data_IF_251241014548
#
_entry.id   IF_251241014548
#
_cell.length_a   1.000
_cell.length_b   1.000
_cell.length_c   1.000
_cell.angle_alpha   90.00
_cell.angle_beta   90.00
_cell.angle_gamma   90.00
#
_symmetry.space_group_name_H-M   'P 1'
#
loop_
_entity.id
_entity.type
_entity.pdbx_description
1 polymer ?
#
# COMPACT_ATOMS: atom_id res chain seq x y z
N UNK A 1 2.96 24.02 -15.54
CA UNK A 1 3.21 22.33 -16.04
C UNK A 1 2.42 22.38 -17.10
N UNK A 2 2.58 21.30 -17.99
CA UNK A 2 2.35 20.72 -19.17
C UNK A 2 1.16 19.87 -18.47
N UNK A 3 -0.59 20.27 -18.25
CA UNK A 3 -1.54 19.45 -18.01
C UNK A 3 -0.79 17.68 -18.80
N UNK A 4 -0.48 17.56 -19.52
CA UNK A 4 -0.40 16.20 -19.77
C UNK A 4 1.45 15.74 -19.63
N UNK A 5 1.78 16.10 -18.88
CA UNK A 5 3.13 15.81 -18.04
C UNK A 5 3.17 15.24 -16.78
N UNK A 6 2.82 13.67 -16.99
CA UNK A 6 2.88 13.04 -15.90
C UNK A 6 4.22 12.96 -14.90
N UNK A 7 3.90 13.32 -13.88
CA UNK A 7 5.88 13.04 -12.76
C UNK A 7 5.67 11.85 -11.92
N UNK A 8 6.77 10.69 -12.42
CA UNK A 8 7.22 10.08 -10.90
C UNK A 8 7.94 10.41 -10.32
N UNK A 9 7.18 9.90 -9.02
CA UNK A 9 7.57 10.19 -7.68
C UNK A 9 7.85 8.55 -6.91
N UNK A 10 9.73 9.04 -6.44
CA UNK A 10 10.36 7.37 -6.18
C UNK A 10 10.33 7.74 -4.50
N UNK A 11 10.40 6.69 -3.80
CA UNK A 11 10.44 7.27 -2.35
C UNK A 11 11.26 6.06 -1.92
N UNK A 12 12.37 6.13 -1.01
CA UNK A 12 13.52 5.33 -0.25
C UNK A 12 13.12 5.51 1.19
N UNK A 13 14.01 4.35 1.47
CA UNK A 13 13.93 5.07 3.50
C UNK A 13 15.62 5.36 3.46
N UNK A 14 16.31 5.44 2.47
CA UNK A 14 17.89 5.81 2.54
C UNK A 14 17.81 6.90 0.76
N UNK A 15 18.50 6.85 0.22
CA UNK A 15 19.15 7.45 -0.94
C UNK A 15 17.90 6.72 -2.32
N UNK A 16 17.46 7.08 -2.66
CA UNK A 16 16.83 6.04 -3.85
C UNK A 16 18.18 6.03 -5.12
N UNK A 17 18.58 4.57 -5.21
CA UNK A 17 19.93 4.32 -6.02
C UNK A 17 19.91 4.76 -7.26
N UNK A 18 20.64 5.17 -7.55
CA UNK A 18 21.28 5.82 -9.49
C UNK A 18 20.89 4.92 -10.63
N UNK A 19 20.96 3.69 -10.22
CA UNK A 19 21.18 2.41 -10.92
C UNK A 19 19.38 2.35 -11.31
N UNK A 20 18.69 2.71 -9.95
CA UNK A 20 16.87 2.58 -10.36
C UNK A 20 16.76 4.08 -10.86
N UNK A 21 16.80 5.09 -10.82
CA UNK A 21 16.91 6.52 -11.30
C UNK A 21 17.05 6.32 -12.94
N UNK A 22 18.22 5.98 -13.22
CA UNK A 22 18.40 5.35 -14.88
C UNK A 22 17.58 4.62 -14.88
N UNK A 23 16.92 3.62 -14.75
CA UNK A 23 16.48 2.22 -15.23
C UNK A 23 14.75 3.03 -15.64
N UNK A 24 14.26 3.65 -14.40
CA UNK A 24 12.84 4.87 -14.72
C UNK A 24 12.95 5.70 -15.33
N UNK A 25 14.20 5.99 -15.88
CA UNK A 25 14.50 7.13 -17.17
C UNK A 25 14.19 6.57 -18.44
N UNK A 26 15.19 5.59 -18.22
CA UNK A 26 14.98 4.33 -19.58
C UNK A 26 13.60 4.19 -19.74
N UNK A 27 12.74 3.50 -19.23
CA UNK A 27 11.02 3.32 -19.19
C UNK A 27 10.48 4.17 -19.56
N UNK A 28 10.80 5.18 -18.87
CA UNK A 28 10.12 6.79 -19.14
C UNK A 28 9.89 6.99 -20.39
N UNK A 29 11.36 7.07 -21.39
CA UNK A 29 11.70 7.26 -22.44
C UNK A 29 10.73 6.20 -23.31
N UNK A 30 11.25 5.08 -23.02
CA UNK A 30 10.51 4.54 -24.30
C UNK A 30 8.90 4.41 -24.44
N UNK A 31 8.33 4.12 -22.88
CA UNK A 31 6.56 4.52 -23.04
C UNK A 31 6.32 5.47 -23.72
N UNK A 32 7.17 6.89 -23.96
CA UNK A 32 7.15 8.53 -24.39
C UNK A 32 7.53 8.04 -25.67
N UNK A 33 8.12 7.01 -26.07
CA UNK A 33 8.12 6.79 -28.01
C UNK A 33 7.26 6.07 -28.47
N UNK A 34 7.16 4.87 -27.16
CA UNK A 34 5.70 3.87 -27.67
C UNK A 34 4.52 4.86 -27.79
N UNK A 35 3.99 6.37 -27.20
CA UNK A 35 3.03 7.09 -26.83
C UNK A 35 3.16 7.51 -28.32
N UNK A 36 4.18 8.26 -29.07
CA UNK A 36 4.39 8.86 -30.43
C UNK A 36 3.73 7.94 -31.59
N UNK A 37 3.71 6.75 -31.47
CA UNK A 37 2.80 5.74 -32.43
C UNK A 37 1.91 5.42 -32.26
N UNK A 38 1.04 5.13 -30.83
CA UNK A 38 0.31 4.70 -30.50
C UNK A 38 -0.98 5.92 -30.91
N UNK A 39 -0.80 7.41 -30.50
CA UNK A 39 -1.56 8.03 -30.76
C UNK A 39 -1.81 8.38 -31.60
N UNK A 40 -3.20 8.57 -32.13
CA UNK A 40 -3.87 9.07 -33.71
C UNK A 40 -3.16 10.21 -34.24
N UNK A 41 -3.20 10.30 -35.67
CA UNK A 41 -2.87 11.48 -35.58
C UNK A 41 -4.11 12.69 -35.77
N UNK A 42 -3.87 13.62 -35.23
CA UNK A 42 -4.86 13.78 -34.90
C UNK A 42 -5.47 15.24 -36.50
N UNK A 43 -5.09 15.14 -37.07
CA UNK A 43 -4.94 15.36 -38.83
C UNK A 43 -6.16 14.98 -39.48
N UNK A 44 -6.29 13.59 -39.09
CA UNK A 44 -6.85 12.80 -40.08
C UNK A 44 -8.79 12.21 -39.20
N UNK A 45 -10.06 12.72 -39.68
CA UNK A 45 -11.03 12.97 -39.40
C UNK A 45 -11.20 11.48 -39.10
N UNK A 46 -11.74 11.07 -37.97
CA UNK A 46 -12.38 9.58 -37.91
C UNK A 46 -13.71 9.33 -39.07
N UNK A 47 -13.19 9.31 -39.90
CA UNK A 47 -13.52 8.13 -40.60
C UNK A 47 -13.58 6.59 -41.04
N UNK A 48 -14.91 6.42 -40.23
CA UNK A 48 -15.41 5.33 -39.58
C UNK A 48 -15.34 3.80 -40.40
N UNK A 49 -14.06 3.87 -40.97
CA UNK A 49 -13.92 2.24 -41.72
C UNK A 49 -12.39 2.21 -42.02
N UNK A 50 -11.45 3.04 -42.01
CA UNK A 50 -10.24 3.06 -42.09
C UNK A 50 -9.33 2.32 -41.78
N UNK A 51 -8.83 0.95 -42.13
CA UNK A 51 -8.05 -0.34 -41.33
C UNK A 51 -7.27 0.49 -40.70
N UNK A 52 -6.67 0.16 -39.29
CA UNK A 52 -5.41 0.53 -39.36
C UNK A 52 -4.06 0.09 -39.81
N UNK A 53 -3.48 1.24 -39.94
CA UNK A 53 -2.61 1.23 -40.66
C UNK A 53 -1.28 0.53 -40.08
N UNK A 54 -1.02 -1.09 -41.69
CA UNK A 54 -0.62 -2.40 -40.68
C UNK A 54 1.24 -1.67 -40.36
N UNK A 55 1.63 -0.46 -41.09
CA UNK A 55 2.59 -0.16 -40.73
C UNK A 55 3.08 0.50 -39.20
N UNK A 56 2.10 0.90 -38.98
CA UNK A 56 1.50 1.72 -37.99
C UNK A 56 2.19 0.37 -36.46
N UNK A 57 1.05 -0.40 -36.81
CA UNK A 57 0.69 -1.90 -35.81
C UNK A 57 2.41 -2.55 -36.07
N UNK A 58 2.94 -2.53 -36.41
CA UNK A 58 4.30 -3.48 -36.17
C UNK A 58 5.63 -2.53 -35.78
N UNK A 59 4.95 -1.20 -35.82
CA UNK A 59 6.38 -0.39 -35.28
C UNK A 59 5.85 -0.15 -33.39
N UNK A 60 4.01 0.15 -33.50
CA UNK A 60 3.28 -0.50 -32.00
C UNK A 60 4.25 -1.87 -31.44
N UNK A 61 3.96 -3.03 -31.63
CA UNK A 61 4.21 -4.28 -31.62
C UNK A 61 6.17 -4.54 -31.28
N UNK A 62 6.94 -3.80 -31.60
CA UNK A 62 8.06 -3.63 -32.17
C UNK A 62 8.64 -2.82 -30.74
N UNK A 63 7.79 -1.58 -30.31
CA UNK A 63 8.17 -0.77 -29.54
C UNK A 63 7.34 -1.33 -28.23
N UNK A 64 6.74 -1.54 -27.92
CA UNK A 64 6.02 -3.03 -26.65
C UNK A 64 6.93 -4.32 -26.23
N UNK A 65 7.78 -4.44 -27.43
CA UNK A 65 8.87 -5.84 -26.99
C UNK A 65 9.90 -5.07 -26.76
N UNK A 66 10.43 -4.27 -26.73
CA UNK A 66 11.78 -3.67 -26.69
C UNK A 66 11.36 -3.22 -24.99
N UNK A 67 10.31 -2.51 -24.57
CA UNK A 67 9.76 -1.90 -23.63
C UNK A 67 9.65 -3.10 -22.36
N UNK A 68 9.10 -4.34 -23.01
CA UNK A 68 9.03 -5.67 -22.06
C UNK A 68 9.88 -6.07 -21.87
N UNK A 69 10.90 -6.31 -22.66
CA UNK A 69 12.51 -6.19 -22.67
C UNK A 69 13.48 -6.16 -21.37
N UNK A 70 13.04 -4.56 -21.84
CA UNK A 70 14.07 -3.82 -20.96
C UNK A 70 13.38 -3.72 -19.27
N UNK A 71 12.36 -4.32 -18.75
CA UNK A 71 11.34 -4.25 -17.99
C UNK A 71 11.82 -5.91 -17.23
N UNK A 72 12.08 -6.94 -18.45
CA UNK A 72 12.21 -8.26 -17.45
C UNK A 72 13.95 -7.80 -17.49
N UNK A 73 14.32 -8.00 -18.24
CA UNK A 73 15.97 -7.96 -17.86
C UNK A 73 16.10 -7.14 -16.34
N UNK A 74 15.62 -6.01 -15.95
CA UNK A 74 16.30 -5.20 -15.12
C UNK A 74 15.43 -6.50 -13.40
N UNK A 75 14.58 -6.63 -13.45
CA UNK A 75 13.55 -7.67 -13.12
C UNK A 75 14.28 -8.98 -12.25
N UNK A 76 14.30 -9.90 -13.65
CA UNK A 76 15.18 -10.99 -13.82
C UNK A 76 16.69 -10.75 -13.35
N UNK A 77 17.75 -10.05 -13.28
CA UNK A 77 18.74 -9.53 -12.45
C UNK A 77 18.44 -9.72 -11.14
N UNK A 78 17.24 -8.70 -10.66
CA UNK A 78 17.31 -8.78 -9.48
C UNK A 78 16.71 -10.13 -9.22
N UNK A 79 15.42 -10.57 -9.67
CA UNK A 79 15.04 -12.46 -9.22
C UNK A 79 16.57 -13.14 -8.87
N UNK A 80 17.22 -13.05 -9.78
CA UNK A 80 18.49 -14.01 -9.69
C UNK A 80 19.23 -13.72 -8.65
N UNK A 81 20.01 -12.26 -8.75
CA UNK A 81 20.11 -12.03 -7.15
C UNK A 81 19.54 -12.25 -5.83
N UNK A 82 18.66 -12.14 -5.79
CA UNK A 82 17.70 -12.72 -4.71
C UNK A 82 17.37 -14.17 -4.37
N UNK A 83 17.46 -14.91 -5.26
CA UNK A 83 17.21 -16.07 -5.25
C UNK A 83 18.55 -16.79 -4.98
N UNK A 84 19.54 -16.24 -5.66
CA UNK A 84 21.04 -16.85 -5.59
C UNK A 84 21.85 -16.68 -4.07
N UNK A 85 21.25 -15.64 -3.61
CA UNK A 85 21.80 -15.20 -1.90
C UNK A 85 20.87 -15.86 -1.60
N UNK A 86 19.49 -16.25 -1.27
CA UNK A 86 18.52 -17.11 -0.02
C UNK A 86 18.60 -18.58 -0.60
N UNK A 87 18.41 -18.73 -1.61
CA UNK A 87 18.32 -20.28 -1.94
C UNK A 87 19.33 -21.57 -1.04
N UNK A 88 20.46 -21.57 -1.06
CA UNK A 88 21.03 -21.88 -0.11
C UNK A 88 20.55 -22.05 1.26
N UNK A 89 20.44 -20.84 2.02
CA UNK A 89 19.66 -21.54 3.10
C UNK A 89 18.37 -21.92 3.34
N UNK A 90 17.55 -20.87 2.32
CA UNK A 90 15.99 -22.02 2.36
C UNK A 90 16.55 -22.88 1.90
N UNK A 91 17.05 -23.78 1.09
CA UNK A 91 16.75 -25.27 0.63
C UNK A 91 17.80 -26.56 1.93
N UNK A 92 18.89 -25.59 2.35
CA UNK A 92 19.24 -26.68 3.72
C UNK A 92 18.26 -26.32 4.53
N UNK A 93 17.69 -25.45 4.98
CA UNK A 93 16.43 -25.87 6.03
C UNK A 93 15.26 -26.27 5.55
N UNK A 94 14.91 -26.55 4.64
CA UNK A 94 13.94 -27.45 3.66
C UNK A 94 14.55 -29.16 4.16
N UNK A 95 15.93 -29.08 3.41
CA UNK A 95 16.47 -30.63 3.43
C UNK A 95 16.47 -30.98 4.98
N UNK A 96 16.54 -30.32 6.32
CA UNK A 96 16.48 -30.70 7.38
C UNK A 96 15.08 -30.42 7.99
N UNK A 97 14.44 -29.99 7.43
CA UNK A 97 12.74 -29.71 8.26
C UNK A 97 12.19 -31.50 7.67
N UNK A 98 12.17 -31.30 6.32
CA UNK A 98 11.87 -33.08 5.54
C UNK A 98 12.25 -34.44 6.05
N UNK A 99 13.76 -33.97 6.66
CA UNK A 99 14.32 -34.78 7.84
C UNK A 99 13.65 -35.03 9.07
N UNK A 100 13.08 -34.10 10.11
CA UNK A 100 12.27 -34.12 10.73
C UNK A 100 10.90 -34.37 10.49
N UNK A 101 10.18 -34.25 9.82
CA UNK A 101 9.08 -34.34 9.32
C UNK A 101 8.37 -35.95 8.84
N UNK A 102 9.39 -37.05 8.70
CA UNK A 102 8.60 -38.04 8.70
C UNK A 102 7.75 -38.26 9.41
N UNK A 103 6.47 -37.93 10.04
CA UNK A 103 5.64 -38.40 10.43
C UNK A 103 4.09 -37.86 10.24
N UNK A 104 4.27 -37.06 9.10
CA UNK A 104 2.66 -36.40 8.87
C UNK A 104 2.62 -36.19 7.32
N UNK A 105 2.08 -37.00 6.51
CA UNK A 105 1.38 -37.19 5.19
C UNK A 105 1.47 -35.64 4.40
N UNK A 106 0.90 -35.11 4.83
CA UNK A 106 -0.03 -34.39 3.93
C UNK A 106 1.12 -32.71 3.90
N UNK A 107 1.65 -32.43 5.00
CA UNK A 107 2.30 -31.23 4.99
C UNK A 107 4.15 -31.64 4.57
N UNK A 108 4.70 -33.22 4.58
CA UNK A 108 5.64 -33.85 3.64
C UNK A 108 5.36 -33.63 2.33
N UNK A 109 4.51 -33.72 2.02
CA UNK A 109 3.89 -33.70 0.28
C UNK A 109 3.73 -32.26 -0.11
N UNK A 110 3.84 -31.01 0.70
CA UNK A 110 3.66 -29.96 -0.32
C UNK A 110 5.23 -29.63 0.19
N UNK A 111 5.50 -29.87 1.34
CA UNK A 111 7.06 -29.42 1.23
C UNK A 111 7.92 -29.90 0.26
N UNK A 112 7.98 -31.31 -0.20
CA UNK A 112 8.49 -32.04 -1.20
C UNK A 112 8.26 -31.37 -2.58
N UNK A 113 7.01 -30.94 -2.82
CA UNK A 113 6.86 -30.45 -4.39
C UNK A 113 7.37 -28.86 -3.98
N UNK A 114 7.73 -28.07 -3.09
CA UNK A 114 8.26 -27.09 -2.82
C UNK A 114 9.16 -27.32 -3.06
N UNK A 115 9.97 -28.05 -1.87
CA UNK A 115 12.17 -28.66 -2.68
C UNK A 115 11.69 -28.66 -4.06
N UNK A 116 11.29 -29.57 -4.52
CA UNK A 116 11.29 -29.45 -5.93
C UNK A 116 11.68 -28.31 -6.86
N UNK A 117 10.52 -27.56 -6.77
CA UNK A 117 9.94 -26.05 -7.35
C UNK A 117 11.39 -25.78 -7.06
N UNK A 118 11.67 -25.12 -5.96
CA UNK A 118 12.93 -23.94 -5.54
C UNK A 118 14.14 -25.05 -5.85
N UNK A 119 14.44 -26.01 -6.01
CA UNK A 119 15.61 -27.12 -6.69
C UNK A 119 15.70 -26.70 -8.21
N UNK A 120 14.40 -27.00 -8.90
CA UNK A 120 14.13 -26.72 -10.43
C UNK A 120 14.59 -25.32 -10.62
N UNK A 121 14.07 -23.83 -10.36
CA UNK A 121 14.56 -23.04 -9.87
C UNK A 121 15.47 -22.35 -10.02
N UNK A 122 16.36 -22.97 -9.29
CA UNK A 122 18.17 -22.93 -8.61
C UNK A 122 18.28 -23.25 -9.98
N UNK A 123 17.95 -24.63 -10.65
CA UNK A 123 18.78 -24.99 -11.94
C UNK A 123 18.67 -24.44 -12.51
N UNK A 124 17.14 -23.42 -13.37
CA UNK A 124 17.18 -22.33 -14.53
C UNK A 124 18.57 -20.91 -14.38
N UNK A 125 18.12 -20.90 -13.43
CA UNK A 125 19.21 -19.66 -12.41
C UNK A 125 20.89 -20.33 -12.77
N UNK A 126 21.17 -21.79 -12.47
CA UNK A 126 22.83 -21.50 -12.73
C UNK A 126 23.47 -21.12 -13.84
N UNK A 127 23.13 -20.83 -14.63
CA UNK A 127 23.15 -20.17 -15.88
C UNK A 127 23.73 -19.10 -15.53
N UNK A 128 24.95 -17.86 -15.18
CA UNK A 128 25.36 -17.10 -15.09
C UNK A 128 24.86 -16.24 -16.49
N UNK A 129 24.73 -16.48 -17.56
CA UNK A 129 24.33 -15.95 -18.77
C UNK A 129 22.73 -15.50 -18.59
N UNK A 130 22.76 -14.58 -19.02
CA UNK A 130 21.05 -13.47 -19.45
C UNK A 130 20.59 -14.71 -20.41
N UNK A 131 19.30 -15.56 -20.28
CA UNK A 131 18.88 -15.43 -22.08
C UNK A 131 18.91 -14.56 -23.01
N UNK A 132 19.65 -15.42 -24.40
CA UNK A 132 19.99 -14.87 -25.42
C UNK A 132 18.81 -13.71 -26.10
N UNK A 133 17.71 -14.38 -25.76
CA UNK A 133 16.55 -13.67 -26.30
C UNK A 133 15.43 -12.98 -25.05
N UNK A 134 14.53 -12.04 -25.43
CA UNK A 134 13.59 -11.94 -24.82
C UNK A 134 12.27 -12.96 -24.99
N UNK A 135 12.25 -13.66 -25.67
CA UNK A 135 11.57 -15.05 -26.17
C UNK A 135 12.23 -16.42 -24.97
N UNK A 136 13.72 -16.77 -24.58
CA UNK A 136 13.98 -16.95 -23.83
C UNK A 136 13.79 -16.74 -22.59
N UNK A 137 14.05 -15.43 -22.20
CA UNK A 137 14.05 -14.62 -21.12
C UNK A 137 12.51 -15.40 -20.27
N UNK A 138 11.32 -14.93 -21.34
CA UNK A 138 9.96 -15.37 -21.12
C UNK A 138 9.68 -16.58 -20.98
N UNK A 139 10.28 -17.40 -21.77
CA UNK A 139 9.81 -18.87 -21.33
C UNK A 139 10.77 -19.48 -20.07
N UNK A 140 12.07 -19.02 -19.92
CA UNK A 140 12.29 -19.58 -18.72
C UNK A 140 11.48 -18.52 -17.24
N UNK A 141 11.16 -17.31 -17.02
CA UNK A 141 9.69 -16.90 -16.41
C UNK A 141 8.87 -17.66 -16.32
N UNK A 142 8.37 -18.05 -17.68
CA UNK A 142 7.23 -18.94 -17.59
C UNK A 142 7.61 -20.33 -17.28
N UNK A 143 8.66 -21.16 -16.97
CA UNK A 143 8.99 -22.34 -16.29
C UNK A 143 9.12 -21.98 -15.11
N UNK A 144 9.81 -21.06 -14.63
CA UNK A 144 9.80 -20.76 -13.31
C UNK A 144 8.45 -21.04 -12.63
N UNK A 145 7.62 -20.06 -13.21
CA UNK A 145 6.14 -19.35 -12.61
C UNK A 145 5.33 -21.55 -12.77
N UNK A 146 5.21 -22.36 -13.76
CA UNK A 146 4.94 -23.56 -13.82
C UNK A 146 5.37 -24.17 -12.92
N UNK A 147 6.45 -24.40 -12.79
CA UNK A 147 7.35 -25.16 -11.68
C UNK A 147 6.55 -24.94 -10.12
N UNK A 148 6.20 -23.68 -9.81
CA UNK A 148 5.68 -23.18 -8.66
C UNK A 148 3.65 -23.57 -8.60
N UNK A 149 3.16 -23.77 -9.81
CA UNK A 149 1.93 -23.63 -10.43
C UNK A 149 1.35 -24.92 -9.36
N UNK A 150 1.94 -25.99 -9.73
CA UNK A 150 1.52 -27.40 -8.62
C UNK A 150 1.72 -26.91 -7.20
N UNK A 151 2.44 -26.23 -6.60
CA UNK A 151 2.88 -26.05 -5.16
C UNK A 151 1.81 -25.17 -4.98
N UNK A 152 1.07 -23.80 -5.59
CA UNK A 152 0.01 -23.31 -5.22
C UNK A 152 -1.41 -23.83 -5.59
N UNK A 153 -1.32 -24.57 -6.20
CA UNK A 153 -2.53 -25.50 -6.21
C UNK A 153 -2.88 -26.28 -5.14
N UNK A 154 -1.62 -27.00 -4.72
CA UNK A 154 -1.65 -28.01 -3.49
C UNK A 154 -2.16 -27.28 -2.50
N UNK A 155 -1.44 -26.13 -2.22
CA UNK A 155 -1.79 -25.17 -1.00
C UNK A 155 -3.16 -24.65 -0.85
N UNK A 156 -4.10 -24.39 -1.74
CA UNK A 156 -5.53 -24.39 -1.56
C UNK A 156 -5.95 -22.60 -1.69
N UNK A 157 -6.51 -21.87 -0.63
CA UNK A 157 -6.93 -20.61 -0.88
C UNK A 157 -6.45 -19.78 0.46
N UNK A 158 -5.40 -20.66 0.77
CA UNK A 158 -4.82 -20.46 2.07
C UNK A 158 -3.08 -19.82 1.05
N UNK A 159 -3.17 -18.45 1.22
CA UNK A 159 -1.48 -18.38 0.75
C UNK A 159 -0.41 -19.13 1.13
N UNK A 160 0.54 -19.99 0.58
CA UNK A 160 1.37 -20.79 0.53
C UNK A 160 2.63 -19.45 1.24
N UNK A 161 1.99 -18.30 0.32
CA UNK A 161 3.42 -17.29 1.05
C UNK A 161 2.78 -16.70 2.86
N UNK A 162 2.21 -16.82 3.08
CA UNK A 162 0.95 -16.31 4.19
C UNK A 162 1.95 -17.56 4.91
N UNK A 163 1.27 -18.93 4.69
CA UNK A 163 1.68 -20.13 5.75
C UNK A 163 3.19 -19.70 6.02
N UNK A 164 4.30 -20.12 4.95
CA UNK A 164 5.81 -19.89 4.78
C UNK A 164 6.42 -18.45 5.69
N UNK A 165 5.62 -17.34 5.79
CA UNK A 165 5.82 -16.52 6.00
C UNK A 165 5.81 -16.53 7.89
N UNK A 166 5.35 -17.44 8.08
CA UNK A 166 4.94 -18.28 9.85
C UNK A 166 5.38 -18.99 10.47
N UNK A 167 6.30 -20.14 9.19
CA UNK A 167 7.51 -20.99 9.56
C UNK A 167 8.88 -20.57 9.48
N UNK A 168 9.45 -19.76 8.67
CA UNK A 168 10.30 -19.08 8.79
C UNK A 168 10.40 -18.57 9.51
N UNK A 169 11.12 -18.50 10.91
CA UNK A 169 11.72 -17.66 11.69
C UNK A 169 12.43 -16.77 11.42
N UNK A 170 11.90 -15.71 10.49
CA UNK A 170 12.62 -14.37 9.87
C UNK A 170 13.24 -13.64 11.27
N UNK A 171 14.44 -13.43 11.45
CA UNK A 171 14.63 -12.50 12.31
C UNK A 171 14.62 -11.33 12.18
N UNK A 172 13.49 -10.22 11.77
CA UNK A 172 12.58 -9.20 12.18
C UNK A 172 11.43 -9.49 13.09
N UNK A 173 11.95 -8.82 14.50
CA UNK A 173 10.53 -8.47 15.25
C UNK A 173 9.04 -8.39 14.45
N UNK A 174 8.38 -9.01 13.75
CA UNK A 174 7.33 -8.50 13.42
C UNK A 174 5.96 -9.38 14.53
N UNK A 175 4.99 -8.91 14.82
CA UNK A 175 4.24 -9.75 15.52
C UNK A 175 2.90 -9.58 14.73
N UNK A 176 2.24 -10.94 14.22
CA UNK A 176 0.94 -10.54 13.39
C UNK A 176 -0.43 -10.60 13.94
N UNK A 177 -1.29 -10.04 13.98
CA UNK A 177 -2.47 -10.30 14.18
C UNK A 177 -3.86 -10.51 13.23
N UNK A 178 -4.90 -10.95 14.01
CA UNK A 178 -5.82 -11.08 13.51
C UNK A 178 -6.63 -9.68 12.89
N UNK A 179 -7.40 -9.11 12.07
CA UNK A 179 -7.87 -7.58 11.78
C UNK A 179 -8.68 -7.43 13.04
N UNK A 180 -9.63 -8.53 13.62
CA UNK A 180 -10.58 -8.14 14.65
C UNK A 180 -9.64 -7.58 16.45
N UNK A 181 -8.26 -8.17 16.52
CA UNK A 181 -7.72 -8.24 17.56
C UNK A 181 -7.10 -6.50 17.68
N UNK A 182 -7.16 -5.77 16.39
CA UNK A 182 -5.99 -4.37 16.47
C UNK A 182 -6.94 -3.46 16.19
N UNK A 183 -7.91 -2.91 15.79
CA UNK A 183 -8.37 -1.85 16.71
C UNK A 183 -8.70 -1.51 17.10
N UNK A 184 -8.94 -2.16 18.80
CA UNK A 184 -8.94 -2.11 20.16
C UNK A 184 -7.46 -1.55 20.81
N UNK A 185 -6.30 -1.68 19.91
CA UNK A 185 -5.05 -1.63 20.05
C UNK A 185 -4.96 0.21 20.15
N UNK A 186 -5.76 0.75 18.61
CA UNK A 186 -5.31 1.74 17.88
C UNK A 186 -6.09 2.75 18.32
N UNK A 187 -7.58 2.66 18.15
CA UNK A 187 -8.51 3.88 18.83
C UNK A 187 -9.12 2.78 20.14
N UNK A 188 -8.90 3.42 21.54
CA UNK A 188 -9.52 2.91 22.46
C UNK A 188 -10.61 3.78 22.39
N UNK A 189 -11.89 3.37 22.13
CA UNK A 189 -13.31 3.69 22.59
C UNK A 189 -13.68 4.15 23.89
N UNK A 190 -13.57 4.96 24.31
CA UNK A 190 -13.85 5.01 25.49
C UNK A 190 -12.83 5.15 26.88
N UNK A 191 -13.40 6.12 27.81
CA UNK A 191 -12.39 6.03 29.37
C UNK A 191 -12.61 4.28 29.70
N UNK A 192 -11.48 3.43 29.23
CA UNK A 192 -11.50 2.12 29.68
C UNK A 192 -10.71 2.20 30.53
N UNK A 193 -10.50 1.71 31.76
CA UNK A 193 -9.27 1.70 32.98
C UNK A 193 -8.88 0.34 32.60
N UNK A 194 -7.76 0.71 31.86
CA UNK A 194 -6.51 -0.90 31.64
C UNK A 194 -7.14 -1.15 30.75
N UNK A 195 -6.47 -1.12 29.09
CA UNK A 195 -6.72 -2.00 28.03
C UNK A 195 -6.09 -3.47 27.93
N UNK A 196 -6.20 -4.36 28.44
CA UNK A 196 -5.59 -5.76 28.51
C UNK A 196 -5.01 -6.03 27.55
N UNK A 197 -5.67 -5.57 26.23
CA UNK A 197 -4.93 -5.17 24.65
C UNK A 197 -3.14 -4.95 24.88
N UNK A 198 -2.64 -3.82 25.62
CA UNK A 198 -1.88 -2.82 25.63
C UNK A 198 -1.10 -4.14 26.67
N UNK A 199 -1.15 -4.89 27.82
CA UNK A 199 -0.50 -6.18 28.52
C UNK A 199 -0.05 -7.16 27.40
N UNK A 200 -1.31 -7.59 26.39
CA UNK A 200 -0.93 -8.71 25.46
C UNK A 200 0.09 -8.59 24.41
N UNK A 201 -0.02 -7.10 23.78
CA UNK A 201 0.86 -6.20 23.23
C UNK A 201 2.25 -6.64 23.84
N UNK A 202 2.38 -6.05 25.02
CA UNK A 202 3.64 -6.32 25.83
C UNK A 202 4.28 -7.08 26.28
N UNK A 203 2.77 -8.49 26.43
CA UNK A 203 3.49 -10.02 26.62
C UNK A 203 4.22 -10.49 25.46
N UNK A 204 3.43 -10.43 24.21
CA UNK A 204 4.09 -11.14 23.07
C UNK A 204 5.39 -10.54 22.75
N UNK A 205 5.33 -8.65 23.19
CA UNK A 205 6.58 -8.38 22.67
C UNK A 205 7.61 -9.30 23.44
N UNK A 206 7.36 -9.49 24.83
CA UNK A 206 8.35 -9.90 25.88
C UNK A 206 8.70 -11.12 25.62
N UNK A 207 7.94 -12.05 25.19
CA UNK A 207 7.88 -13.35 24.51
C UNK A 207 8.28 -13.50 23.50
N UNK A 208 8.65 -12.74 22.39
CA UNK A 208 9.39 -12.61 21.30
C UNK A 208 10.58 -12.46 21.12
N UNK A 209 11.31 -11.11 22.10
CA UNK A 209 12.43 -10.96 22.90
C UNK A 209 13.09 -11.76 23.35
N UNK A 210 11.72 -12.87 24.27
CA UNK A 210 13.23 -13.94 24.98
C UNK A 210 12.80 -15.33 24.01
N UNK A 211 12.37 -15.19 22.67
CA UNK A 211 12.11 -16.64 21.83
C UNK A 211 13.57 -16.12 20.84
N UNK A 212 13.76 -14.41 20.50
CA UNK A 212 15.01 -14.43 19.73
C UNK A 212 16.09 -14.08 19.97
N UNK A 213 16.41 -14.30 21.77
CA UNK A 213 17.59 -14.06 22.31
C UNK A 213 17.61 -12.87 22.53
N UNK A 214 16.97 -11.77 22.34
CA UNK A 214 17.59 -10.71 22.58
C UNK A 214 17.49 -10.03 23.58
N UNK A 215 19.20 -10.12 24.29
CA UNK A 215 19.53 -9.77 25.62
C UNK A 215 18.86 -7.93 25.62
N UNK A 216 18.37 -7.59 26.22
CA UNK A 216 18.09 -6.18 26.25
C UNK A 216 18.61 -5.83 27.41
N UNK A 217 20.09 -5.23 27.31
CA UNK A 217 21.20 -4.87 28.08
C UNK A 217 20.39 -3.44 28.42
N UNK A 218 20.60 -3.68 29.92
CA UNK A 218 19.65 -2.78 30.73
C UNK A 218 21.41 -1.14 30.74
N UNK A 219 20.88 -0.10 29.80
CA UNK A 219 21.05 1.26 29.53
C UNK A 219 21.90 1.22 28.20
N UNK A 220 21.81 0.12 27.24
CA UNK A 220 22.26 0.47 25.58
C UNK A 220 21.03 1.36 24.72
N UNK A 221 21.60 2.36 25.03
CA UNK A 221 21.18 3.66 24.44
C UNK A 221 20.78 3.62 22.37
N UNK A 222 19.69 2.55 22.06
CA UNK A 222 19.51 1.81 20.97
C UNK A 222 19.61 3.46 20.20
N UNK A 223 20.47 3.30 19.38
CA UNK A 223 20.38 4.93 18.39
C UNK A 223 19.57 3.99 17.40
N UNK A 224 18.65 3.74 17.21
CA UNK A 224 17.76 3.46 16.56
C UNK A 224 17.00 4.36 15.06
N UNK A 225 17.55 4.16 14.24
CA UNK A 225 17.11 4.43 13.07
C UNK A 225 15.97 4.28 12.68
N UNK A 226 14.88 5.37 12.81
CA UNK A 226 13.37 5.40 12.55
C UNK A 226 12.94 4.96 11.05
N UNK A 227 12.71 4.12 10.74
CA UNK A 227 12.70 3.62 9.26
C UNK A 227 10.31 4.32 9.35
N UNK A 228 10.70 5.20 8.60
CA UNK A 228 9.37 5.65 7.87
C UNK A 228 9.31 4.54 6.62
N UNK A 229 8.07 3.84 6.61
CA UNK A 229 7.47 3.02 4.92
C UNK A 229 7.34 3.85 4.02
N UNK A 230 8.10 3.99 2.78
CA UNK A 230 7.97 4.69 1.82
C UNK A 230 6.54 5.40 1.59
N UNK A 231 5.12 4.23 1.45
CA UNK A 231 3.81 5.03 1.41
C UNK A 231 3.65 5.94 2.21
N UNK A 232 3.77 5.74 3.61
CA UNK A 232 3.55 6.67 4.42
C UNK A 232 4.47 7.80 4.24
N UNK A 233 5.62 8.04 4.10
CA UNK A 233 5.97 9.18 3.39
C UNK A 233 5.85 9.86 2.19
N UNK A 234 4.96 9.28 1.39
CA UNK A 234 4.53 9.61 -0.22
C UNK A 234 3.21 10.43 0.68
N UNK A 235 2.60 9.83 0.94
CA UNK A 235 1.25 10.64 1.50
C UNK A 235 1.58 11.93 2.10
N UNK A 236 2.55 11.74 3.15
CA UNK A 236 2.90 13.03 4.08
C UNK A 236 3.27 14.25 3.08
N UNK A 237 4.34 13.63 2.15
CA UNK A 237 5.10 14.45 1.40
C UNK A 237 3.91 14.96 0.45
N UNK A 238 2.93 14.42 -0.32
CA UNK A 238 1.85 14.92 -0.94
C UNK A 238 0.70 16.11 -0.34
N UNK A 239 0.15 15.71 1.07
CA UNK A 239 -0.43 16.72 1.93
C UNK A 239 0.68 17.76 2.16
N UNK A 240 1.80 17.52 1.93
CA UNK A 240 2.72 18.86 2.65
C UNK A 240 2.77 19.92 0.91
N UNK A 241 2.86 19.44 0.07
CA UNK A 241 2.44 19.71 -1.75
C UNK A 241 0.94 19.31 -2.23
N UNK A 242 0.46 20.82 -1.94
CA UNK A 242 -1.39 20.51 -2.47
C UNK A 242 -0.98 21.02 -3.68
N UNK A 243 -0.03 21.63 -4.19
CA UNK A 243 -0.20 22.06 -5.49
C UNK A 243 0.53 21.13 -6.91
N UNK A 244 0.92 19.16 -5.90
CA UNK A 244 1.25 18.49 -6.90
C UNK A 244 -0.39 17.58 -6.76
N UNK A 245 -0.65 17.14 -7.67
CA UNK A 245 -2.10 16.60 -7.85
C UNK A 245 -1.29 15.00 -8.45
N UNK A 246 -1.29 14.11 -7.49
CA UNK A 246 -0.58 12.39 -7.51
C UNK A 246 -1.62 11.75 -8.13
N UNK A 247 -1.27 10.50 -8.22
CA UNK A 247 -2.37 9.69 -8.38
C UNK A 247 -2.42 9.23 -7.55
N UNK A 248 -3.55 8.65 -6.80
CA UNK A 248 -4.28 8.17 -5.43
C UNK A 248 -3.93 7.04 -4.85
N UNK A 249 -2.92 6.41 -5.98
CA UNK A 249 -2.33 4.82 -5.39
C UNK A 249 -0.93 4.89 -5.61
N UNK A 250 -0.58 4.49 -4.26
CA UNK A 250 1.32 4.82 -4.34
C UNK A 250 1.20 2.40 -4.12
N UNK A 251 1.85 2.35 -5.41
CA UNK A 251 2.66 1.18 -5.49
C UNK A 251 3.63 0.68 -4.58
N UNK A 252 3.17 0.00 -4.05
CA UNK A 252 4.45 -0.62 -3.54
C UNK A 252 5.01 -2.15 -3.63
N UNK A 253 6.33 -2.35 -3.44
CA UNK A 253 6.63 -4.01 -3.91
C UNK A 253 6.49 -4.95 -2.66
N UNK A 254 6.33 -4.24 -1.88
CA UNK A 254 5.15 -5.13 -0.50
C UNK A 254 4.10 -4.89 -0.09
N UNK A 255 2.97 -5.11 0.22
CA UNK A 255 1.91 -4.97 1.18
C UNK A 255 2.39 -4.39 2.15
N UNK A 256 1.71 -3.14 2.56
CA UNK A 256 1.61 -2.18 3.73
C UNK A 256 2.06 -3.18 5.05
N UNK A 257 2.50 -2.38 5.70
CA UNK A 257 2.39 -2.81 7.44
C UNK A 257 1.26 -2.84 7.77
N UNK A 258 0.90 -2.81 9.13
CA UNK A 258 -0.53 -2.34 10.18
C UNK A 258 -0.29 -1.25 10.57
N UNK A 259 0.91 -0.73 10.82
CA UNK A 259 0.92 0.71 10.84
C UNK A 259 0.60 2.02 9.56
N UNK A 260 1.04 1.33 8.61
CA UNK A 260 0.92 2.41 7.56
C UNK A 260 -0.64 1.83 7.14
N UNK A 261 -1.30 0.77 6.94
CA UNK A 261 -3.01 0.48 6.57
C UNK A 261 -3.60 1.10 7.64
N UNK A 262 -3.52 1.19 8.83
CA UNK A 262 -4.18 2.12 9.45
C UNK A 262 -4.06 3.76 9.46
N UNK A 263 -3.09 4.63 9.23
CA UNK A 263 -2.72 5.44 8.56
C UNK A 263 -3.48 6.01 7.43
N UNK A 264 -3.64 4.80 6.06
CA UNK A 264 -4.04 5.32 5.24
C UNK A 264 -5.62 5.18 5.09
N UNK A 265 -6.36 4.33 6.03
CA UNK A 265 -7.31 4.34 6.35
C UNK A 265 -7.76 5.40 7.30
N UNK A 266 -7.10 5.40 8.68
CA UNK A 266 -7.78 6.84 8.96
C UNK A 266 -7.60 8.01 8.17
N UNK A 267 -6.70 8.13 7.44
CA UNK A 267 -6.26 9.22 6.34
C UNK A 267 -8.03 9.44 5.35
N UNK A 268 -8.06 8.62 5.34
CA UNK A 268 -9.39 8.61 4.10
C UNK A 268 -10.33 8.46 4.76
N UNK A 269 -10.80 7.91 5.70
CA UNK A 269 -11.85 8.29 6.72
C UNK A 269 -12.31 10.02 6.97
N UNK A 270 -11.19 10.67 7.27
CA UNK A 270 -11.10 12.09 7.46
C UNK A 270 -11.32 12.65 5.87
N UNK A 271 -10.63 12.23 5.18
CA UNK A 271 -10.36 12.90 3.86
C UNK A 271 -11.80 12.90 3.36
N UNK A 272 -12.80 11.52 3.25
CA UNK A 272 -14.09 11.43 2.56
C UNK A 272 -15.32 12.96 3.47
N UNK A 273 -14.58 12.87 5.13
CA UNK A 273 -15.87 13.76 5.77
C UNK A 273 -15.41 15.01 5.37
N UNK A 274 -14.17 15.81 4.66
CA UNK A 274 -13.50 16.92 4.04
C UNK A 274 -13.87 17.15 3.07
N UNK A 275 -14.38 16.21 1.66
CA UNK A 275 -14.30 16.18 0.59
C UNK A 275 -13.53 16.13 0.07
N UNK A 276 -12.02 15.83 0.46
CA UNK A 276 -10.73 15.67 0.45
C UNK A 276 -10.37 14.53 -0.68
N UNK A 277 -9.32 14.57 -1.60
CA UNK A 277 -8.56 13.22 -2.33
C UNK A 277 -8.31 11.70 -1.25
N UNK A 278 -8.82 10.71 -1.38
CA UNK A 278 -8.52 9.71 -0.73
C UNK A 278 -6.95 9.02 -1.38
N UNK A 279 -6.82 8.20 -0.64
CA UNK A 279 -5.53 7.77 -1.09
C UNK A 279 -5.55 6.16 -1.12
N UNK A 280 -4.76 4.98 -1.79
CA UNK A 280 -4.68 3.86 -1.46
C UNK A 280 -3.32 2.92 -1.98
N UNK A 281 -3.62 1.61 -1.60
CA UNK A 281 -2.21 0.90 -1.69
C UNK A 281 -2.58 -0.10 -1.63
N UNK A 282 -1.54 -1.35 -2.00
CA UNK A 282 -1.74 -2.10 -2.57
C UNK A 282 -2.77 -3.44 -1.89
N UNK A 283 -2.50 -3.44 -0.05
CA UNK A 283 -3.36 -3.88 0.45
C UNK A 283 -2.64 -3.95 1.72
N UNK A 284 -2.85 -4.83 2.93
CA UNK A 284 -2.10 -4.95 4.24
C UNK A 284 -2.08 -6.54 4.78
N UNK A 285 -0.29 -7.23 4.31
CA UNK A 285 -0.09 -8.04 5.72
C UNK A 285 0.01 -8.41 7.27
N UNK A 286 -1.15 -7.16 7.32
CA UNK A 286 -1.10 -7.46 8.96
C UNK A 286 -0.06 -7.30 10.16
N UNK A 287 1.22 -7.66 10.29
CA UNK A 287 2.45 -7.03 10.54
C UNK A 287 2.44 -5.82 11.26
N UNK A 288 2.56 -5.78 12.49
CA UNK A 288 3.27 -4.25 13.21
C UNK A 288 4.66 -4.80 13.41
N UNK A 289 5.42 -4.19 12.92
CA UNK A 289 6.69 -3.43 13.21
C UNK A 289 6.91 -2.36 13.73
N UNK A 290 7.60 -2.79 15.46
CA UNK A 290 7.63 -2.08 16.33
C UNK A 290 8.33 -0.90 16.29
N UNK A 291 9.04 -0.38 15.57
CA UNK A 291 9.96 0.85 15.35
C UNK A 291 9.25 1.25 13.71
N UNK A 292 7.75 1.40 13.42
CA UNK A 292 6.98 1.59 12.85
C UNK A 292 6.63 3.14 13.17
N UNK A 293 7.10 4.24 12.73
CA UNK A 293 6.50 5.80 12.92
C UNK A 293 5.33 6.52 12.05
N UNK A 294 5.02 7.15 12.51
CA UNK A 294 3.90 7.78 11.67
C UNK A 294 4.82 9.12 11.29
N UNK A 295 4.39 9.22 10.04
CA UNK A 295 5.30 10.39 10.03
C UNK A 295 4.37 11.96 9.97
N UNK A 296 4.84 12.87 10.23
CA UNK A 296 3.94 13.95 10.48
C UNK A 296 3.71 13.73 9.07
N UNK A 297 2.13 14.27 9.20
CA UNK A 297 1.64 14.99 7.57
C UNK A 297 1.47 16.11 7.95
N UNK A 298 1.81 17.16 8.91
CA UNK A 298 2.05 18.47 8.82
C UNK A 298 2.70 19.20 8.51
N UNK A 299 2.89 20.11 7.46
CA UNK A 299 4.63 21.21 7.04
C UNK A 299 4.92 21.39 8.33
N UNK A 300 6.38 21.52 8.17
CA UNK A 300 7.35 21.95 9.25
C UNK A 300 7.06 23.46 10.03
N UNK A 301 6.47 24.27 9.31
CA UNK A 301 5.69 25.38 9.36
C UNK A 301 4.61 25.03 10.06
N UNK A 302 3.49 24.55 10.09
CA UNK A 302 2.31 24.22 10.50
C UNK A 302 2.55 23.67 11.91
N UNK A 303 3.71 22.46 11.80
CA UNK A 303 4.12 21.54 13.20
C UNK A 303 4.72 23.02 14.26
N UNK A 304 5.35 23.78 13.61
CA UNK A 304 5.36 25.01 14.88
C UNK A 304 4.92 25.64 15.29
N UNK A 305 3.77 26.00 15.16
CA UNK A 305 2.39 26.74 15.00
C UNK A 305 1.09 25.82 15.73
N UNK A 306 1.74 24.60 16.09
CA UNK A 306 0.98 23.19 17.11
C UNK A 306 1.68 23.52 18.17
N UNK A 307 2.80 23.96 18.96
CA UNK A 307 3.73 24.00 19.97
C UNK A 307 3.04 23.89 20.76
N UNK A 308 2.78 24.08 21.89
CA UNK A 308 2.15 24.76 23.50
C UNK A 308 2.59 25.86 23.89
N UNK A 309 1.50 26.49 23.34
CA UNK A 309 1.37 28.31 23.51
C UNK A 309 1.26 29.04 22.38
N UNK A 310 0.84 28.52 21.15
CA UNK A 310 0.23 28.73 19.80
C UNK A 310 -1.36 28.36 19.89
N UNK A 311 -2.27 29.23 19.34
CA UNK A 311 -3.53 29.03 19.76
C UNK A 311 -4.28 27.59 18.85
N UNK A 312 -5.44 26.99 19.10
CA UNK A 312 -5.27 26.02 18.53
C UNK A 312 -6.59 26.66 16.83
N UNK A 313 -5.92 25.10 15.83
CA UNK A 313 -6.33 25.91 14.96
C UNK A 313 -8.03 25.62 14.71
N UNK A 314 -8.65 24.66 15.92
CA UNK A 314 -10.25 25.41 16.28
C UNK A 314 -10.42 26.65 16.62
N UNK A 315 -9.42 27.64 17.39
CA UNK A 315 -9.76 28.85 17.74
C UNK A 315 -9.86 29.47 17.03
N UNK A 316 -8.76 29.58 14.99
CA UNK A 316 -9.02 30.27 14.35
C UNK A 316 -10.16 29.63 13.45
N UNK A 317 -10.51 28.77 13.47
CA UNK A 317 -11.59 28.24 13.11
C UNK A 317 -12.87 28.57 13.41
N UNK A 318 -13.32 28.69 14.92
CA UNK A 318 -14.31 29.36 15.46
C UNK A 318 -14.21 30.62 15.18
N UNK A 319 -12.72 31.63 14.74
CA UNK A 319 -12.93 32.83 14.75
C UNK A 319 -13.29 33.20 13.29
N UNK A 320 -12.99 32.40 12.21
CA UNK A 320 -13.49 32.59 11.25
C UNK A 320 -14.98 32.47 10.39
N UNK A 321 -15.78 31.19 11.36
CA UNK A 321 -17.06 30.91 11.35
C UNK A 321 -17.44 32.13 12.44
N UNK A 322 -17.05 32.60 13.21
CA UNK A 322 -17.83 33.99 13.91
C UNK A 322 -17.68 34.99 13.64
N UNK A 323 -17.16 35.53 12.25
CA UNK A 323 -16.55 36.64 11.36
C UNK A 323 -16.35 37.67 12.24
N UNK A 324 -16.36 39.05 11.61
CA UNK A 324 -15.35 40.12 12.49
C UNK A 324 -17.43 41.12 13.03
N UNK A 325 -17.02 40.53 14.36
CA UNK A 325 -18.25 41.04 14.89
C UNK A 325 -18.56 42.53 14.69
N UNK A 326 -19.64 42.02 13.53
CA UNK A 326 -20.08 43.61 12.95
C UNK A 326 -20.77 44.79 14.02
N UNK A 327 -19.63 45.63 14.11
CA UNK A 327 -20.01 47.25 15.30
C UNK A 327 -21.26 47.21 15.71
N UNK A 328 -22.17 47.39 16.46
CA UNK A 328 -23.42 47.13 16.95
C UNK A 328 -23.95 48.66 16.20
N UNK A 329 -24.63 48.76 15.44
CA UNK A 329 -25.31 49.96 14.69
C UNK A 329 -26.39 49.77 15.69
N UNK A 330 -26.58 50.76 16.80
CA UNK A 330 -27.73 50.76 17.36
C UNK A 330 -28.72 52.06 16.39
N UNK A 331 -29.66 51.48 16.07
CA UNK A 331 -31.08 52.55 15.61
C UNK A 331 -32.35 52.01 16.35
N UNK A 332 -32.73 52.41 17.54
CA UNK A 332 -33.55 52.59 17.63
C UNK A 332 -34.96 53.20 16.59
N UNK A 333 -36.09 52.80 15.78
CA UNK A 333 -37.19 53.11 15.19
C UNK A 333 -38.58 52.47 14.93
N UNK A 334 -39.50 52.79 15.45
CA UNK A 334 -40.75 51.61 15.80
C UNK A 334 -41.63 52.56 14.32
N UNK A 335 -42.70 51.66 14.72
CA UNK A 335 -44.04 51.09 13.62
C UNK A 335 -43.59 50.32 12.49
N UNK A 336 -44.51 49.07 12.30
CA UNK A 336 -45.92 48.75 13.00
C UNK A 336 -47.04 48.87 11.68
N UNK A 337 -46.96 47.95 11.39
CA UNK A 337 -49.30 47.86 11.09
C UNK A 337 -49.54 45.87 10.62
N UNK A 338 -50.30 46.14 10.94
CA UNK A 338 -50.96 44.70 10.73
C UNK A 338 -51.83 44.10 9.21
N UNK A 339 -51.42 43.04 8.48
CA UNK A 339 -52.85 41.87 8.29
C UNK A 339 -52.82 40.78 8.23
N UNK A 340 -53.96 40.02 8.50
CA UNK A 340 -54.31 39.33 8.60
C UNK A 340 -54.94 38.32 6.93
N UNK A 341 -54.48 37.00 7.35
CA UNK A 341 -55.58 35.67 6.67
C UNK A 341 -54.37 34.54 5.83
N UNK A 342 -54.18 33.70 6.37
CA UNK A 342 -55.52 32.61 6.42
C UNK A 342 -55.47 31.80 4.55
N UNK A 343 -55.54 30.37 5.25
CA UNK A 343 -55.43 29.19 4.09
C UNK A 343 -54.15 28.63 3.74
N UNK A 344 -53.87 27.24 4.54
CA UNK A 344 -54.05 25.95 4.51
C UNK A 344 -54.06 25.51 3.04
N UNK A 345 -53.64 24.66 2.89
CA UNK A 345 -53.75 22.74 2.97
C UNK A 345 -52.80 21.69 2.10
N UNK A 346 -52.60 21.48 2.50
CA UNK A 346 -51.51 19.63 1.42
C UNK A 346 -50.61 19.43 1.98
N UNK A 347 -50.86 18.46 3.23
CA UNK A 347 -50.03 17.36 3.48
C UNK A 347 -50.78 16.39 4.21
N UNK A 348 -51.25 15.03 3.05
CA UNK A 348 -51.40 14.17 3.36
C UNK A 348 -50.83 12.95 3.25
N UNK A 349 -50.25 12.44 3.87
CA UNK A 349 -50.26 10.82 4.51
C UNK A 349 -49.53 9.70 3.54
N UNK A 350 -48.68 8.92 4.15
CA UNK A 350 -48.89 7.35 4.72
C UNK A 350 -48.21 6.83 5.29
N UNK A 351 -47.89 7.24 6.86
CA UNK A 351 -47.44 5.70 7.48
C UNK A 351 -48.29 4.85 8.05
N UNK A 352 -48.21 3.45 8.76
CA UNK A 352 -48.93 2.11 8.71
C UNK A 352 -48.65 1.38 7.66
N UNK A 353 -48.14 0.34 8.16
CA UNK A 353 -48.02 -0.27 9.23
C UNK A 353 -47.92 -1.80 9.40
N UNK A 354 -46.49 -2.48 10.17
CA UNK A 354 -46.69 -3.95 10.86
C UNK A 354 -47.15 -4.88 10.46
N UNK A 355 -46.25 -5.65 10.49
CA UNK A 355 -46.13 -7.33 10.87
C UNK A 355 -46.67 -8.59 10.26
N UNK A 356 -45.40 -9.13 10.79
CA UNK A 356 -45.54 -10.71 10.52
C UNK A 356 -45.76 -12.15 9.70
N UNK A 357 -44.63 -12.57 10.08
CA UNK A 357 -44.25 -14.46 9.57
C UNK A 357 -42.99 -14.47 9.95
N UNK A 358 -42.53 -15.25 10.57
CA UNK A 358 -41.83 -16.82 11.05
C UNK A 358 -41.11 -17.48 10.15
N UNK A 359 -40.51 -18.05 10.33
CA UNK A 359 -40.17 -19.61 10.29
C UNK A 359 -40.73 -20.85 9.18
N UNK A 360 -39.95 -21.04 8.23
CA UNK A 360 -39.26 -22.50 7.83
C UNK A 360 -38.41 -22.29 7.30
#
# INVERSE_FOLDING_TARGET
MDPKAATLYVSSNESVPATIISHLHKIWGQLKELQKVVEPNPSIPADNETSPDPNKTQSGTDGELELQKTIYEHSYSKLHLHFSKRAPVILAIYETTMKSLQANDKDAKLLHLTHWALKHIQGLLQNDRLPPSLTDLIQMINGMSLAWQDCLNAAGSEDILTRWDNLIPCGDISITFSQQDVLPVIFPLGEQKELPVCDELLKRLQEKVKNEGIELKKGTKLSMKTAFHAESTLLAYHLQHPNINPYHYFGGSKLSCHGCATLFSSFNLVAESFHLPQFFTKGCHNRIYLWWHCPSLLSLEHSKQLQPGTPSLDTELHAVIEGPSQPQLDSTAASGDSCESAEEEGIAILEEEMEAGMCE
#
